data_IF_971427016191
#
_entry.id   IF_971427016191
#
_cell.length_a   1.000
_cell.length_b   1.000
_cell.length_c   1.000
_cell.angle_alpha   90.00
_cell.angle_beta   90.00
_cell.angle_gamma   90.00
#
_symmetry.space_group_name_H-M   'P 1'
#
loop_
_entity.id
_entity.type
_entity.pdbx_description
1 polymer ?
#
# COMPACT_ATOMS: atom_id res chain seq x y z
N UNK A 1 2.67 -12.73 -32.06
CA UNK A 1 2.66 -12.39 -30.40
C UNK A 1 2.25 -11.15 -29.83
N UNK A 2 0.55 -11.15 -30.32
CA UNK A 2 -0.85 -10.59 -29.79
C UNK A 2 -0.21 -9.96 -28.50
N UNK A 3 0.10 -8.41 -27.90
CA UNK A 3 0.45 -8.05 -26.44
C UNK A 3 -0.57 -8.13 -25.91
N UNK A 4 -0.36 -9.45 -25.08
CA UNK A 4 -1.18 -9.68 -23.90
C UNK A 4 -1.24 -8.64 -22.60
N UNK A 5 -0.10 -7.75 -22.62
CA UNK A 5 -0.04 -6.88 -21.15
C UNK A 5 -0.88 -5.78 -21.80
N UNK A 6 -0.88 -5.05 -22.79
CA UNK A 6 -2.23 -4.01 -23.48
C UNK A 6 -3.65 -4.39 -22.89
N UNK A 7 -3.98 -5.39 -23.32
CA UNK A 7 -5.62 -6.08 -22.79
C UNK A 7 -5.63 -5.98 -21.39
N UNK A 8 -4.42 -6.97 -20.50
CA UNK A 8 -4.87 -6.59 -18.88
C UNK A 8 -4.55 -5.27 -18.38
N UNK A 9 -3.53 -4.50 -19.09
CA UNK A 9 -3.89 -3.00 -18.04
C UNK A 9 -5.23 -2.50 -18.87
N UNK A 10 -5.72 -2.61 -20.24
CA UNK A 10 -6.63 -2.03 -20.24
C UNK A 10 -7.97 -2.58 -19.34
N UNK A 11 -8.30 -3.71 -19.18
CA UNK A 11 -9.31 -4.26 -18.42
C UNK A 11 -9.17 -3.76 -17.27
N UNK A 12 -7.84 -4.04 -16.64
CA UNK A 12 -7.84 -3.28 -15.42
C UNK A 12 -8.28 -2.19 -15.41
N UNK A 13 -8.12 -0.96 -16.45
CA UNK A 13 -8.55 0.53 -16.12
C UNK A 13 -9.71 0.63 -16.35
N UNK A 14 -10.63 -0.39 -17.03
CA UNK A 14 -12.23 -0.54 -17.31
C UNK A 14 -12.65 -0.63 -16.01
N UNK A 15 -12.06 -1.73 -14.54
CA UNK A 15 -12.90 -2.27 -13.60
C UNK A 15 -12.51 -1.60 -12.53
N UNK A 16 -10.89 -0.78 -12.74
CA UNK A 16 -10.25 -0.21 -11.31
C UNK A 16 -9.78 0.84 -11.43
N UNK A 17 -9.86 1.30 -10.35
CA UNK A 17 -9.04 2.72 -10.38
C UNK A 17 -7.93 2.62 -8.66
N UNK A 18 -6.83 3.06 -9.19
CA UNK A 18 -5.71 3.58 -7.96
C UNK A 18 -5.45 5.10 -7.79
N UNK A 19 -6.10 5.25 -6.62
CA UNK A 19 -5.58 6.92 -6.75
C UNK A 19 -4.37 7.25 -4.92
N UNK A 20 -4.32 7.90 -4.77
CA UNK A 20 -3.50 8.40 -3.78
C UNK A 20 -4.69 8.89 -2.55
N UNK A 21 -4.09 8.45 -1.51
CA UNK A 21 -4.89 8.86 -0.13
C UNK A 21 -4.29 10.39 0.28
N UNK A 22 -5.02 11.21 -0.69
CA UNK A 22 -3.98 13.01 -0.01
C UNK A 22 -5.00 13.73 0.79
N UNK A 23 -6.16 13.21 1.29
CA UNK A 23 -6.58 13.64 2.29
C UNK A 23 -7.04 12.47 3.70
N UNK A 24 -7.47 13.28 4.50
CA UNK A 24 -7.82 12.70 5.98
C UNK A 24 -8.97 11.12 5.78
N UNK A 25 -9.95 11.95 4.79
CA UNK A 25 -11.12 10.89 5.10
C UNK A 25 -10.67 9.60 3.98
N UNK A 26 -9.72 9.52 2.89
CA UNK A 26 -9.39 8.58 2.27
C UNK A 26 -8.46 7.71 3.21
N UNK A 27 -7.31 8.28 4.02
CA UNK A 27 -6.41 7.91 5.12
C UNK A 27 -7.41 6.98 5.86
N UNK A 28 -8.03 7.66 6.22
CA UNK A 28 -9.30 6.87 6.89
C UNK A 28 -10.02 5.35 6.49
N UNK A 29 -9.78 5.79 5.35
CA UNK A 29 -10.40 4.45 4.16
C UNK A 29 -9.85 3.68 4.37
N UNK A 30 -8.49 3.99 3.82
CA UNK A 30 -7.11 2.75 3.95
C UNK A 30 -7.09 2.06 5.55
N UNK A 31 -6.96 2.65 6.47
CA UNK A 31 -7.08 2.69 7.58
C UNK A 31 -8.26 0.96 8.12
N UNK A 32 -9.24 1.76 7.49
CA UNK A 32 -10.52 0.92 7.66
C UNK A 32 -10.57 -0.23 6.85
N UNK A 33 -9.61 -0.65 5.67
CA UNK A 33 -9.81 -1.35 5.19
C UNK A 33 -8.58 -2.20 5.61
N UNK A 34 -7.60 -2.01 6.13
CA UNK A 34 -6.28 -2.79 6.60
C UNK A 34 -7.07 -3.14 8.26
N UNK A 35 -7.74 -2.57 8.46
CA UNK A 35 -8.51 -3.72 9.64
C UNK A 35 -9.43 -4.72 9.69
N UNK A 36 -10.27 -4.10 8.42
CA UNK A 36 -11.04 -5.76 7.90
C UNK A 36 -10.29 -6.41 7.54
N UNK A 37 -9.03 -6.71 6.30
CA UNK A 37 -8.18 -7.17 6.03
C UNK A 37 -6.91 -8.14 7.40
N UNK A 38 -6.68 -7.48 7.71
CA UNK A 38 -5.31 -8.03 8.90
C UNK A 38 -5.65 -8.24 10.18
N UNK A 39 -7.39 -8.11 10.63
CA UNK A 39 -7.76 -8.11 11.82
C UNK A 39 -9.04 -9.22 11.33
N UNK A 40 -9.69 -8.38 10.73
CA UNK A 40 -11.05 -9.49 10.51
C UNK A 40 -11.10 -10.77 9.35
N UNK A 41 -10.52 -10.69 8.45
CA UNK A 41 -10.24 -11.65 7.35
C UNK A 41 -8.82 -12.59 7.72
N UNK A 42 -8.02 -11.98 8.22
CA UNK A 42 -6.79 -13.02 8.29
C UNK A 42 -6.32 -13.32 9.41
N UNK A 43 -6.71 -12.36 10.65
CA UNK A 43 -6.58 -12.51 12.09
C UNK A 43 -5.24 -11.99 12.78
N UNK A 44 -4.21 -11.47 11.63
CA UNK A 44 -2.99 -11.41 12.02
C UNK A 44 -2.70 -10.30 13.26
N UNK A 45 -3.35 -9.43 13.39
CA UNK A 45 -2.71 -8.41 14.37
C UNK A 45 -3.89 -8.47 15.28
N UNK A 46 -3.30 -8.67 16.60
CA UNK A 46 -4.17 -8.31 17.69
C UNK A 46 -4.42 -6.98 17.88
N UNK A 47 -5.82 -7.13 18.41
CA UNK A 47 -6.26 -5.52 18.72
C UNK A 47 -7.68 -5.55 19.33
N UNK A 48 -7.76 -4.63 20.40
CA UNK A 48 -9.20 -4.05 20.91
C UNK A 48 -10.57 -4.65 19.61
N UNK A 49 -11.23 -5.53 20.54
CA UNK A 49 -12.86 -5.68 19.45
C UNK A 49 -13.32 -4.14 19.22
N UNK A 50 -13.49 -3.14 19.69
CA UNK A 50 -13.46 -1.47 19.55
C UNK A 50 -13.25 -1.09 18.86
N UNK A 51 -11.52 -1.33 18.07
CA UNK A 51 -10.80 -0.72 17.12
C UNK A 51 -11.76 -0.35 15.77
N UNK A 52 -11.74 0.50 15.18
CA UNK A 52 -12.31 0.23 13.75
C UNK A 52 -11.23 0.53 12.64
N UNK A 53 -10.57 1.26 12.82
CA UNK A 53 -8.94 1.59 12.44
C UNK A 53 -7.65 0.77 12.55
N UNK A 54 -7.04 0.30 11.55
CA UNK A 54 -5.63 -0.12 11.95
C UNK A 54 -4.63 1.50 11.38
N UNK A 55 -3.79 1.77 12.52
CA UNK A 55 -3.39 2.89 12.48
C UNK A 55 -2.20 2.39 13.05
N UNK A 56 -1.24 3.30 13.03
CA UNK A 56 0.36 3.17 14.03
C UNK A 56 0.77 4.45 13.51
N UNK A 57 1.82 5.26 14.09
CA UNK A 57 3.10 6.00 14.07
C UNK A 57 3.01 6.49 12.95
N UNK A 58 3.95 5.39 12.24
CA UNK A 58 4.08 5.84 10.66
C UNK A 58 2.79 6.49 9.61
N UNK A 59 1.68 6.31 9.86
CA UNK A 59 0.45 6.61 8.63
C UNK A 59 0.24 8.28 8.25
N UNK A 60 0.44 9.28 9.02
CA UNK A 60 0.55 10.60 9.01
C UNK A 60 1.59 10.90 8.29
N UNK A 61 2.67 9.95 7.82
CA UNK A 61 4.27 10.87 7.72
C UNK A 61 4.14 9.87 6.05
N UNK A 62 3.67 8.69 5.61
CA UNK A 62 3.69 8.03 4.50
C UNK A 62 2.63 8.45 3.78
N UNK A 63 2.69 7.97 2.39
CA UNK A 63 1.73 7.84 1.42
C UNK A 63 1.54 6.55 1.42
N UNK A 64 -0.11 6.78 1.07
CA UNK A 64 -1.19 5.78 0.93
C UNK A 64 -1.72 5.72 -0.30
N UNK A 65 -1.71 4.53 -1.20
CA UNK A 65 -2.48 4.00 -1.88
C UNK A 65 -3.73 3.35 -1.88
N UNK A 66 -5.03 3.71 -2.49
CA UNK A 66 -6.73 3.08 -2.60
C UNK A 66 -6.32 2.29 -3.92
N UNK A 67 -6.93 1.62 -4.04
CA UNK A 67 -7.37 0.64 -4.85
C UNK A 67 -9.06 0.55 -4.97
N UNK A 68 -9.95 0.97 -5.90
CA UNK A 68 -11.16 1.02 -5.87
C UNK A 68 -11.98 0.26 -7.06
N UNK A 69 -12.75 -0.68 -6.96
CA UNK A 69 -13.90 -0.89 -7.97
C UNK A 69 -14.45 0.07 -8.48
N UNK A 70 -14.85 0.38 -9.97
CA UNK A 70 -15.07 1.89 -10.49
C UNK A 70 -16.70 1.33 -10.62
N UNK A 71 -17.22 0.10 -10.19
CA UNK A 71 -18.64 0.56 -10.34
C UNK A 71 -18.99 0.52 -8.85
N UNK A 72 -18.49 0.25 -7.66
CA UNK A 72 -19.22 0.39 -6.69
C UNK A 72 -18.76 1.77 -5.59
N UNK A 73 -17.23 2.02 -6.50
CA UNK A 73 -16.72 2.96 -5.50
C UNK A 73 -16.14 2.42 -4.53
N UNK A 74 -15.82 1.41 -3.61
CA UNK A 74 -15.52 0.18 -2.81
C UNK A 74 -13.99 -0.11 -2.88
N UNK A 75 -12.92 0.41 -1.73
CA UNK A 75 -12.01 0.22 -1.99
C UNK A 75 -11.89 -0.92 -1.27
N UNK A 76 -11.22 -1.79 -2.07
CA UNK A 76 -10.59 -3.45 -2.25
C UNK A 76 -9.18 -3.57 -1.74
N UNK A 77 -8.34 -2.75 -2.00
CA UNK A 77 -7.16 -2.98 -1.71
C UNK A 77 -5.78 -1.31 -1.13
N UNK A 78 -5.09 -1.51 -0.46
CA UNK A 78 -4.51 -0.89 0.00
C UNK A 78 -3.23 -1.03 0.08
N UNK A 79 -2.72 -0.36 0.41
CA UNK A 79 -0.74 -0.35 0.38
C UNK A 79 -0.07 0.79 1.00
N UNK A 80 1.00 1.19 1.84
CA UNK A 80 1.42 2.02 2.83
C UNK A 80 3.03 2.25 2.00
N UNK A 81 3.64 3.59 1.26
CA UNK A 81 4.72 3.79 1.26
C UNK A 81 5.31 4.58 2.12
N UNK A 82 6.47 4.16 3.12
CA UNK A 82 6.67 5.24 4.18
C UNK A 82 8.39 5.84 3.16
N UNK A 83 8.55 6.67 3.23
CA UNK A 83 9.59 7.05 2.06
C UNK A 83 10.69 7.45 3.63
N UNK A 84 11.66 7.13 3.58
CA UNK A 84 13.23 7.23 4.60
C UNK A 84 13.51 8.70 4.34
N UNK A 85 14.32 9.37 4.95
CA UNK A 85 14.55 10.68 5.25
C UNK A 85 15.30 11.51 6.76
N UNK A 86 15.48 12.26 7.07
CA UNK A 86 16.09 12.61 8.06
C UNK A 86 14.73 13.69 8.38
N UNK A 87 13.93 12.57 9.90
CA UNK A 87 13.01 13.65 10.83
C UNK A 87 13.41 14.12 11.65
N UNK A 88 13.31 14.97 12.49
CA UNK A 88 13.89 15.59 13.74
C UNK A 88 15.13 15.26 14.18
N UNK A 89 16.11 15.53 13.11
CA UNK A 89 17.74 15.26 13.72
C UNK A 89 17.61 13.70 13.88
N UNK A 90 16.71 12.67 13.21
CA UNK A 90 17.10 10.96 13.26
C UNK A 90 16.62 10.29 12.35
N UNK A 91 17.34 9.16 11.97
CA UNK A 91 16.94 8.70 10.43
C UNK A 91 15.56 8.44 10.86
N UNK A 92 14.58 8.89 10.07
CA UNK A 92 13.18 8.26 10.04
C UNK A 92 13.03 6.89 9.95
N UNK A 93 12.63 6.36 10.73
CA UNK A 93 13.02 4.61 10.48
C UNK A 93 11.77 4.10 9.97
N UNK A 94 12.56 3.35 8.76
CA UNK A 94 11.43 1.96 8.09
C UNK A 94 11.25 1.01 9.45
N UNK A 95 9.93 0.98 9.69
CA UNK A 95 9.66 -0.80 10.79
C UNK A 95 10.39 -1.50 10.45
N UNK A 96 10.73 -2.22 9.56
CA UNK A 96 11.56 -3.14 8.80
C UNK A 96 13.21 -3.05 9.44
N UNK A 97 13.69 -1.90 9.95
CA UNK A 97 15.39 -1.13 10.37
C UNK A 97 15.00 -2.08 11.81
N UNK A 98 14.10 -2.50 12.78
CA UNK A 98 14.68 -3.21 14.21
C UNK A 98 14.47 -4.96 13.99
N UNK A 99 14.27 -5.30 12.28
CA UNK A 99 14.91 -6.60 12.24
C UNK A 99 15.88 -6.73 10.95
N UNK A 100 16.90 -6.14 10.50
CA UNK A 100 17.59 -5.71 10.06
C UNK A 100 18.98 -5.68 10.81
N UNK A 101 20.06 -6.57 10.42
CA UNK A 101 21.33 -6.69 11.15
C UNK A 101 22.22 -4.74 10.48
N UNK A 102 22.77 -4.77 11.48
CA UNK A 102 23.28 -3.07 12.02
C UNK A 102 24.02 -2.44 10.80
N UNK A 103 24.34 -3.90 9.81
CA UNK A 103 25.30 -3.89 8.85
C UNK A 103 24.68 -3.63 7.70
N UNK A 104 23.36 -4.24 7.19
CA UNK A 104 22.41 -4.33 6.22
C UNK A 104 22.18 -2.86 5.02
N UNK A 105 21.97 -1.70 6.42
CA UNK A 105 21.83 -0.56 5.76
C UNK A 105 22.32 0.58 5.35
N UNK A 106 23.88 0.55 5.62
CA UNK A 106 24.74 1.23 5.44
C UNK A 106 25.41 1.73 4.39
N UNK A 107 24.37 1.11 3.19
CA UNK A 107 24.87 1.88 2.02
C UNK A 107 23.43 1.84 1.12
N UNK A 108 22.50 1.76 1.77
CA UNK A 108 21.56 2.52 1.27
C UNK A 108 20.86 4.16 1.05
N UNK A 109 20.85 4.61 0.09
CA UNK A 109 20.38 6.02 -0.39
C UNK A 109 19.59 5.90 0.89
N UNK A 110 19.55 6.39 2.09
CA UNK A 110 17.88 6.66 2.59
C UNK A 110 17.04 7.58 2.33
N UNK A 111 17.43 9.05 1.47
CA UNK A 111 16.88 9.83 0.78
C UNK A 111 16.25 9.92 -0.67
N UNK A 112 16.62 8.78 -1.12
CA UNK A 112 15.95 8.29 -2.31
C UNK A 112 15.15 6.76 -2.05
N UNK A 113 15.38 5.82 -0.59
CA UNK A 113 14.69 4.48 -0.31
C UNK A 113 13.49 4.65 0.32
N UNK A 114 12.45 3.71 0.36
CA UNK A 114 10.83 3.65 0.52
C UNK A 114 10.95 2.13 1.31
N UNK A 115 9.73 2.22 2.27
CA UNK A 115 9.65 0.60 2.13
C UNK A 115 7.79 0.63 2.18
N UNK A 116 8.09 -0.54 1.34
CA UNK A 116 6.33 -1.01 1.11
C UNK A 116 5.95 -1.28 2.10
N UNK A 117 4.73 -1.00 2.65
CA UNK A 117 3.88 -1.61 4.16
C UNK A 117 2.84 -1.45 3.86
N UNK A 118 1.75 -2.42 4.66
CA UNK A 118 0.63 -2.51 4.69
C UNK A 118 -0.23 -3.09 3.78
N UNK A 119 0.51 -4.05 2.44
CA UNK A 119 -0.44 -4.09 1.62
C UNK A 119 -1.17 -5.38 1.71
N UNK A 120 -2.63 -4.87 1.36
CA UNK A 120 -3.89 -5.64 1.98
C UNK A 120 -5.01 -5.54 0.79
N UNK A 121 -5.21 -6.59 0.53
CA UNK A 121 -6.60 -6.92 -0.63
C UNK A 121 -7.26 -7.61 0.26
N UNK A 122 -8.66 -7.11 0.09
CA UNK A 122 -10.01 -8.13 1.03
C UNK A 122 -10.47 -8.97 0.06
N UNK A 123 -10.46 -10.10 0.74
CA UNK A 123 -10.76 -11.35 -0.08
C UNK A 123 -12.33 -10.94 -0.08
N UNK A 124 -13.43 -10.51 0.78
CA UNK A 124 -14.56 -10.00 1.56
C UNK A 124 -15.36 -9.02 0.01
N UNK A 125 -14.32 -8.19 -0.25
CA UNK A 125 -14.75 -7.14 -1.30
C UNK A 125 -14.54 -7.18 -2.54
N UNK A 126 -13.49 -8.32 -3.06
CA UNK A 126 -13.57 -8.58 -4.60
C UNK A 126 -13.88 -9.54 -4.87
N UNK A 127 -14.42 -9.36 -6.04
CA UNK A 127 -14.98 -10.97 -6.35
C UNK A 127 -14.06 -11.26 -7.66
N UNK A 128 -13.27 -12.43 -8.25
CA UNK A 128 -12.96 -12.72 -8.67
C UNK A 128 -11.66 -14.12 -8.22
N UNK A 129 -11.25 -14.67 -9.02
CA UNK A 129 -10.19 -16.23 -8.64
C UNK A 129 -9.03 -15.57 -9.13
N UNK A 130 -7.84 -16.32 -8.95
CA UNK A 130 -6.23 -15.98 -8.89
C UNK A 130 -5.97 -14.85 -10.06
N UNK A 131 -6.33 -15.19 -10.46
CA UNK A 131 -6.17 -14.07 -11.80
C UNK A 131 -6.70 -12.67 -11.58
N UNK A 132 -7.85 -12.56 -10.95
CA UNK A 132 -7.97 -11.15 -10.22
C UNK A 132 -7.34 -11.10 -9.35
N UNK A 133 -6.38 -11.73 -8.40
CA UNK A 133 -5.64 -11.36 -7.19
C UNK A 133 -4.29 -10.63 -7.92
N UNK A 134 -3.97 -11.44 -8.88
CA UNK A 134 -2.65 -11.19 -9.62
C UNK A 134 -2.99 -9.95 -10.20
N UNK A 135 -4.04 -9.00 -10.92
CA UNK A 135 -4.59 -8.22 -11.51
C UNK A 135 -4.52 -6.55 -10.12
N UNK A 136 -5.16 -7.35 -9.44
CA UNK A 136 -5.49 -6.00 -8.01
C UNK A 136 -3.61 -6.03 -7.34
N UNK A 137 -3.14 -6.91 -7.51
CA UNK A 137 -1.82 -6.70 -6.86
C UNK A 137 -0.94 -5.64 -7.87
N UNK A 138 -0.95 -5.68 -9.24
CA UNK A 138 -0.50 -5.00 -10.09
C UNK A 138 -0.85 -3.34 -9.85
N UNK A 139 -2.09 -3.50 -9.72
CA UNK A 139 -2.59 -2.18 -9.73
C UNK A 139 -2.33 -1.53 -8.37
N UNK A 140 -1.88 -2.17 -6.74
CA UNK A 140 -1.27 -1.64 -6.30
C UNK A 140 0.32 -0.98 -6.16
N UNK A 141 0.69 -2.05 -6.90
CA UNK A 141 2.16 -1.81 -7.37
C UNK A 141 2.49 -0.81 -8.74
N UNK A 142 1.42 -0.46 -9.41
CA UNK A 142 1.93 0.81 -10.73
C UNK A 142 1.29 1.98 -9.75
N UNK A 143 0.18 2.47 -8.57
CA UNK A 143 -0.29 2.97 -7.54
C UNK A 143 1.38 3.41 -6.93
N UNK A 144 2.01 2.42 -5.88
CA UNK A 144 2.80 3.00 -5.25
C UNK A 144 4.39 3.54 -6.38
N UNK A 145 4.47 2.73 -7.42
CA UNK A 145 5.81 3.03 -8.42
C UNK A 145 5.16 4.73 -9.00
N UNK A 146 4.22 5.12 -9.31
CA UNK A 146 3.57 6.17 -9.73
C UNK A 146 4.36 7.13 -8.26
N UNK A 147 3.76 6.92 -7.16
CA UNK A 147 4.24 8.24 -6.47
C UNK A 147 5.72 7.93 -6.30
N UNK A 148 6.28 6.69 -6.27
CA UNK A 148 7.36 6.33 -6.26
C UNK A 148 8.76 7.92 -7.32
N UNK A 149 8.14 7.65 -8.71
CA UNK A 149 8.52 8.32 -9.34
C UNK A 149 8.11 10.08 -9.43
N UNK A 150 6.95 10.22 -8.73
CA UNK A 150 6.27 11.63 -8.29
C UNK A 150 7.92 12.12 -7.22
N UNK A 151 8.23 11.18 -6.75
CA UNK A 151 9.25 11.49 -4.99
C UNK A 151 10.86 11.42 -5.58
N UNK A 152 11.06 10.36 -6.55
CA UNK A 152 12.57 10.44 -6.98
C UNK A 152 12.59 8.86 -6.44
N UNK A 153 12.11 8.29 -5.98
CA UNK A 153 12.94 7.16 -4.86
C UNK A 153 13.22 6.10 -5.84
N UNK A 154 14.34 5.53 -5.57
CA UNK A 154 15.08 4.64 -6.84
C UNK A 154 15.20 3.11 -5.99
N UNK A 155 14.82 2.91 -4.88
CA UNK A 155 14.54 1.88 -3.98
C UNK A 155 13.89 1.43 -3.07
N UNK A 156 13.33 0.27 -2.83
CA UNK A 156 12.13 -0.29 -1.80
C UNK A 156 12.76 -1.43 -0.96
#
# INVERSE_FOLDING_TARGET
MQDQGSDAVSMFDRHFLVERADNQSALQEAQRLRHQVFRLERGILPGHAQARLEADEFDHASHHVILRQRRSGQAVGTARLIVGGWQDGRIGGFPMLRYCAPGMLRDLPMGTTAEISRFALSKVRRQGGACMDGLLRYGLMRGILRISLDLGLTHW
#
